data_IF_863291674178
#
_entry.id   IF_863291674178
#
_cell.length_a   1.000
_cell.length_b   1.000
_cell.length_c   1.000
_cell.angle_alpha   90.00
_cell.angle_beta   90.00
_cell.angle_gamma   90.00
#
_symmetry.space_group_name_H-M   'P 1'
#
loop_
_entity.id
_entity.type
_entity.pdbx_description
1 polymer ?
#
# COMPACT_ATOMS: atom_id res chain seq x y z
N UNK A 1 14.83 -25.70 -13.06
CA UNK A 1 14.21 -24.72 -12.82
C UNK A 1 15.72 -23.74 -13.43
N UNK A 2 15.43 -22.65 -14.18
CA UNK A 2 16.34 -22.07 -14.67
C UNK A 2 16.80 -21.26 -13.52
N UNK A 3 18.27 -20.88 -13.68
CA UNK A 3 18.57 -19.78 -12.56
C UNK A 3 17.70 -18.72 -12.75
N UNK A 4 16.76 -17.83 -13.98
CA UNK A 4 15.58 -16.71 -13.73
C UNK A 4 14.81 -16.68 -13.81
N UNK A 5 14.47 -18.46 -13.46
CA UNK A 5 12.91 -18.76 -12.56
C UNK A 5 13.06 -18.60 -10.93
N UNK A 6 14.52 -18.94 -10.48
CA UNK A 6 14.80 -18.70 -9.04
C UNK A 6 14.58 -17.40 -8.87
N UNK A 7 15.56 -16.79 -9.38
CA UNK A 7 15.72 -15.38 -9.39
C UNK A 7 13.87 -14.43 -9.29
N UNK A 8 12.80 -15.11 -10.85
CA UNK A 8 11.79 -14.21 -10.83
C UNK A 8 11.14 -15.06 -9.20
N UNK A 9 11.57 -15.87 -8.46
CA UNK A 9 10.83 -16.83 -7.28
C UNK A 9 11.01 -15.37 -5.89
N UNK A 10 12.68 -15.72 -6.05
CA UNK A 10 12.99 -14.24 -5.02
C UNK A 10 12.21 -13.12 -4.93
N UNK A 11 12.30 -12.76 -5.93
CA UNK A 11 11.37 -11.03 -6.38
C UNK A 11 10.20 -11.47 -5.97
N UNK A 12 9.28 -12.40 -5.80
CA UNK A 12 7.57 -12.26 -5.94
C UNK A 12 7.97 -12.69 -4.18
N UNK A 13 8.75 -13.69 -3.22
CA UNK A 13 9.35 -14.01 -2.43
C UNK A 13 8.68 -12.44 -1.21
N UNK A 14 10.00 -11.88 -1.97
CA UNK A 14 10.63 -10.47 -1.51
C UNK A 14 8.94 -9.25 -1.34
N UNK A 15 8.34 -9.17 -3.06
CA UNK A 15 6.87 -8.62 -2.92
C UNK A 15 6.18 -9.11 -2.17
N UNK A 16 5.81 -10.53 -1.71
CA UNK A 16 4.92 -10.72 -0.76
C UNK A 16 5.55 -10.56 0.57
N UNK A 17 6.48 -10.71 1.26
CA UNK A 17 6.66 -9.94 2.37
C UNK A 17 6.15 -8.08 2.45
N UNK A 18 7.12 -7.69 1.68
CA UNK A 18 6.82 -6.22 1.58
C UNK A 18 5.39 -5.67 1.68
N UNK A 19 4.47 -6.14 0.82
CA UNK A 19 2.76 -6.64 0.46
C UNK A 19 2.00 -6.79 2.81
N UNK A 20 2.75 -7.45 2.89
CA UNK A 20 2.33 -7.92 4.55
C UNK A 20 2.47 -7.31 5.39
N UNK A 21 4.10 -6.74 5.26
CA UNK A 21 4.23 -6.16 6.44
C UNK A 21 4.57 -4.32 6.25
N UNK A 22 4.06 -3.74 5.12
CA UNK A 22 4.54 -2.37 4.44
C UNK A 22 3.26 -1.72 4.20
N UNK A 23 3.20 -0.70 4.58
CA UNK A 23 1.75 0.45 3.43
C UNK A 23 2.34 0.71 2.17
N UNK A 24 3.53 0.28 1.59
CA UNK A 24 3.98 1.42 0.25
C UNK A 24 2.97 0.85 -0.83
N UNK A 25 2.75 1.91 -1.60
CA UNK A 25 2.20 1.66 -2.90
C UNK A 25 2.66 0.94 -3.80
N UNK A 26 2.19 0.35 -4.95
CA UNK A 26 2.59 -0.42 -6.00
C UNK A 26 3.82 -0.52 -6.29
N UNK A 27 4.07 1.52 -6.63
CA UNK A 27 5.10 1.33 -7.12
C UNK A 27 6.30 1.56 -6.40
N UNK A 28 6.53 1.49 -5.11
CA UNK A 28 7.37 1.47 -4.08
C UNK A 28 7.77 0.26 -4.01
N UNK A 29 6.65 -0.69 -4.23
CA UNK A 29 7.04 -2.03 -4.03
C UNK A 29 8.10 -2.54 -5.43
N UNK A 30 7.55 -2.29 -6.61
CA UNK A 30 8.22 -2.37 -7.84
C UNK A 30 9.33 -2.06 -8.18
N UNK A 31 9.95 -0.78 -7.22
CA UNK A 31 11.02 -0.30 -7.49
C UNK A 31 12.04 -1.24 -6.32
N UNK A 32 11.70 -1.30 -4.99
CA UNK A 32 12.14 -2.56 -4.45
C UNK A 32 12.61 -3.70 -4.70
N UNK A 33 11.42 -4.20 -5.54
CA UNK A 33 11.40 -5.90 -6.05
C UNK A 33 12.18 -5.72 -7.53
N UNK A 34 12.98 -4.51 -7.94
CA UNK A 34 13.33 -4.50 -9.46
C UNK A 34 12.86 -4.03 -10.54
N UNK A 35 11.77 -3.78 -10.85
CA UNK A 35 10.81 -3.93 -11.85
C UNK A 35 10.26 -2.58 -11.91
N UNK A 36 10.97 -2.29 -13.29
CA UNK A 36 9.70 -1.03 -13.72
C UNK A 36 8.20 -1.04 -14.79
N UNK A 37 8.16 -2.14 -15.20
CA UNK A 37 6.88 -2.12 -15.41
C UNK A 37 6.08 -2.71 -14.68
N UNK A 38 4.64 -2.33 -14.30
CA UNK A 38 3.62 -2.78 -13.84
C UNK A 38 3.31 -3.60 -14.41
N UNK A 39 3.02 -3.92 -15.53
CA UNK A 39 2.26 -4.80 -16.09
C UNK A 39 2.98 -6.24 -16.30
N UNK A 40 4.38 -5.99 -16.20
CA UNK A 40 5.37 -7.27 -16.10
C UNK A 40 4.76 -7.83 -14.34
N UNK A 41 4.97 -7.09 -13.89
CA UNK A 41 5.57 -7.35 -12.44
C UNK A 41 3.92 -7.92 -11.87
N UNK A 42 2.86 -7.30 -12.37
CA UNK A 42 1.69 -7.95 -12.11
C UNK A 42 1.17 -9.07 -12.67
N UNK A 43 1.95 -9.25 -14.07
CA UNK A 43 1.47 -10.84 -14.39
C UNK A 43 2.21 -12.11 -13.76
N UNK A 44 3.87 -11.80 -13.27
CA UNK A 44 4.20 -12.31 -13.16
C UNK A 44 4.23 -12.91 -11.50
N UNK A 45 3.29 -12.02 -10.82
CA UNK A 45 3.61 -12.06 -9.40
C UNK A 45 1.52 -12.83 -9.19
N UNK A 46 0.76 -12.47 -10.19
CA UNK A 46 -0.13 -13.05 -10.27
C UNK A 46 -0.24 -14.76 -10.79
N UNK A 47 1.04 -15.32 -11.67
CA UNK A 47 1.29 -16.28 -12.38
C UNK A 47 2.06 -17.61 -11.15
N UNK A 48 2.59 -16.43 -10.33
CA UNK A 48 3.29 -17.10 -8.96
C UNK A 48 2.25 -17.44 -7.76
N UNK A 49 1.46 -16.34 -7.40
CA UNK A 49 0.44 -16.27 -6.13
C UNK A 49 -0.74 -17.00 -6.33
N UNK A 50 -1.10 -16.66 -7.65
CA UNK A 50 -2.65 -17.02 -8.23
C UNK A 50 -3.49 -15.30 -7.93
N UNK A 51 -2.82 -14.56 -7.04
CA UNK A 51 -3.43 -13.30 -6.46
C UNK A 51 -3.10 -12.22 -7.46
N UNK A 52 -3.56 -11.14 -7.20
CA UNK A 52 -2.94 -9.64 -7.88
C UNK A 52 -2.34 -9.09 -6.37
N UNK A 53 -1.81 -8.31 -6.53
CA UNK A 53 -0.79 -7.92 -4.98
C UNK A 53 -1.94 -6.97 -4.69
N UNK A 54 -2.72 -6.20 -4.96
CA UNK A 54 -3.69 -6.02 -4.23
C UNK A 54 -5.14 -6.58 -3.38
N UNK A 55 -5.02 -7.74 -3.95
CA UNK A 55 -6.42 -8.39 -3.17
C UNK A 55 -5.65 -9.75 -2.73
N UNK A 56 -3.92 -9.95 -3.21
CA UNK A 56 -3.26 -10.06 -1.69
C UNK A 56 -2.47 -9.76 -0.36
N UNK A 57 -2.56 -8.52 -0.75
CA UNK A 57 -2.44 -7.50 0.58
C UNK A 57 -3.84 -7.30 1.23
N UNK A 58 -5.17 -7.61 0.77
CA UNK A 58 -6.64 -7.27 0.94
C UNK A 58 -6.79 -8.37 2.07
N UNK A 59 -5.66 -9.82 1.89
CA UNK A 59 -6.05 -11.01 2.60
C UNK A 59 -4.92 -11.88 3.31
N UNK A 60 -3.82 -10.83 3.22
CA UNK A 60 -2.65 -11.24 4.09
C UNK A 60 -2.35 -10.01 4.75
N UNK A 61 -2.36 -8.86 4.71
CA UNK A 61 -1.93 -7.90 5.64
C UNK A 61 -2.09 -8.11 6.59
N UNK A 62 -0.62 -8.28 7.49
CA UNK A 62 -0.72 -8.46 8.91
C UNK A 62 -0.87 -7.35 10.24
N UNK A 63 -1.81 -6.26 9.49
CA UNK A 63 -2.16 -4.91 10.20
C UNK A 63 -3.87 -4.70 10.68
N UNK A 64 -4.03 -5.73 10.30
CA UNK A 64 -5.58 -5.96 10.66
C UNK A 64 -5.85 -6.60 12.32
N UNK A 65 -5.99 -5.82 12.82
CA UNK A 65 -7.32 -5.41 13.42
C UNK A 65 -6.80 -4.39 14.30
N UNK A 66 -6.89 -2.89 14.30
CA UNK A 66 -7.30 -1.25 14.56
C UNK A 66 -8.69 -1.09 14.27
N UNK A 67 -9.22 -1.63 13.29
CA UNK A 67 -10.50 -0.80 12.44
C UNK A 67 -11.48 -1.35 13.49
N UNK A 68 -11.68 -1.69 14.21
CA UNK A 68 -12.81 -1.62 15.47
C UNK A 68 -12.86 -0.20 15.78
N UNK A 69 -12.39 1.19 15.37
CA UNK A 69 -12.69 2.23 15.90
C UNK A 69 -12.86 3.47 14.17
N UNK A 70 -13.18 3.43 13.28
CA UNK A 70 -13.60 3.75 12.36
C UNK A 70 -15.23 3.56 11.78
N UNK A 71 -15.94 3.62 13.28
CA UNK A 71 -17.79 4.25 12.85
C UNK A 71 -17.61 5.68 13.54
N UNK A 72 -16.72 6.07 14.28
CA UNK A 72 -16.64 8.07 14.25
C UNK A 72 -15.59 8.75 14.46
N UNK A 73 -15.58 9.07 12.97
CA UNK A 73 -14.85 9.92 12.31
C UNK A 73 -15.63 10.83 11.60
N UNK A 74 -16.95 11.29 12.20
CA UNK A 74 -17.44 13.02 11.63
C UNK A 74 -16.91 13.55 12.32
N UNK A 75 -15.57 13.97 12.10
CA UNK A 75 -14.99 14.85 12.74
C UNK A 75 -15.84 16.37 11.94
N UNK A 76 -16.81 17.09 12.43
CA UNK A 76 -17.29 18.69 11.34
C UNK A 76 -16.14 19.63 11.69
N UNK A 77 -15.73 20.17 10.33
CA UNK A 77 -15.15 21.32 9.93
C UNK A 77 -15.44 22.33 10.29
N UNK A 78 -15.04 23.47 11.62
CA UNK A 78 -15.92 24.77 11.93
C UNK A 78 -14.95 25.55 11.03
N UNK A 79 -15.61 26.71 10.60
CA UNK A 79 -14.64 27.57 9.84
C UNK A 79 -14.42 28.64 10.81
N UNK A 80 -13.25 28.76 11.45
CA UNK A 80 -12.99 30.04 12.36
C UNK A 80 -12.73 31.48 11.54
N UNK A 81 -14.13 31.92 11.47
CA UNK A 81 -14.01 33.58 11.52
C UNK A 81 -13.13 34.40 12.60
N UNK A 82 -11.80 34.96 11.71
CA UNK A 82 -11.55 36.21 12.17
C UNK A 82 -11.93 37.72 11.69
N UNK A 83 -13.19 38.18 12.39
CA UNK A 83 -13.27 39.57 12.21
C UNK A 83 -12.36 40.42 13.19
N UNK A 84 -12.13 41.66 12.43
CA UNK A 84 -11.41 42.78 12.84
C UNK A 84 -10.81 42.79 14.18
N UNK A 85 -9.82 43.31 13.42
CA UNK A 85 -8.82 44.36 14.53
C UNK A 85 -9.41 45.88 14.17
N UNK A 86 -8.42 46.41 15.66
CA UNK A 86 -8.46 48.19 15.52
C UNK A 86 -9.42 49.18 15.45
N UNK A 87 -9.99 49.28 16.30
CA UNK A 87 -10.39 50.69 16.65
C UNK A 87 -10.39 51.35 18.40
N UNK A 88 -9.22 51.67 18.56
CA UNK A 88 -9.38 52.28 19.88
C UNK A 88 -8.92 53.13 20.26
N UNK A 89 -9.16 54.20 20.74
CA UNK A 89 -9.36 55.65 20.88
C UNK A 89 -7.85 56.52 21.47
#
# INVERSE_FOLDING_TARGET
MTPLDYLHKLRVERAKLLLEVTTLDLAGIMEQCGYDDPSAFRRLFRRQTGLTPTAYRRAYALRASRQRWRAHDSIPQQPEARQSGAACA
#
